data_IF_139643964609
#
_entry.id   IF_139643964609
#
_cell.length_a   1.000
_cell.length_b   1.000
_cell.length_c   1.000
_cell.angle_alpha   90.00
_cell.angle_beta   90.00
_cell.angle_gamma   90.00
#
_symmetry.space_group_name_H-M   'P 1'
#
loop_
_entity.id
_entity.type
_entity.pdbx_description
1 polymer ?
#
# COMPACT_ATOMS: atom_id res chain seq x y z
N UNK A 1 18.17 -12.63 9.06
CA UNK A 1 17.80 -11.44 9.47
C UNK A 1 16.70 -11.79 10.56
N UNK A 2 16.56 -11.51 11.52
CA UNK A 2 15.29 -11.38 12.95
C UNK A 2 13.79 -10.36 12.77
N UNK A 3 13.14 -11.48 12.71
CA UNK A 3 11.67 -10.98 12.89
C UNK A 3 11.80 -9.95 14.00
N UNK A 4 12.51 -9.78 14.40
CA UNK A 4 12.33 -8.54 15.81
C UNK A 4 12.71 -7.59 15.54
N UNK A 5 13.54 -7.32 14.31
CA UNK A 5 14.47 -5.88 13.87
C UNK A 5 12.86 -4.88 13.44
N UNK A 6 12.99 -3.92 14.56
CA UNK A 6 11.91 -2.26 14.29
C UNK A 6 12.33 -1.94 12.80
N UNK A 7 10.97 -1.58 12.65
CA UNK A 7 10.86 -0.56 11.21
C UNK A 7 12.04 1.00 11.69
N UNK A 8 12.48 1.25 10.55
CA UNK A 8 13.64 2.57 11.31
C UNK A 8 13.61 3.18 8.97
N UNK A 9 13.75 4.00 9.41
CA UNK A 9 13.89 4.81 7.78
C UNK A 9 15.16 4.26 6.65
N UNK A 10 15.65 3.84 7.59
CA UNK A 10 16.71 3.33 6.12
C UNK A 10 16.63 2.05 5.77
N UNK A 11 15.87 0.96 6.48
CA UNK A 11 15.09 -0.22 6.03
C UNK A 11 14.07 -0.11 5.34
N UNK A 12 13.29 1.18 5.62
CA UNK A 12 11.84 0.41 5.33
C UNK A 12 11.81 1.77 4.16
N UNK A 13 10.39 1.31 3.00
CA UNK A 13 9.53 1.91 2.01
C UNK A 13 8.41 1.72 2.73
N UNK A 14 7.82 2.67 2.00
CA UNK A 14 6.43 3.59 1.95
C UNK A 14 5.43 3.08 0.96
N UNK A 15 4.43 2.32 0.38
CA UNK A 15 3.62 1.90 -0.51
C UNK A 15 2.59 1.95 -0.53
N UNK A 16 1.84 3.18 -1.11
CA UNK A 16 0.26 3.54 -1.30
C UNK A 16 -0.03 3.26 -2.80
N UNK A 17 -0.87 2.07 -2.53
CA UNK A 17 -1.73 1.38 -3.83
C UNK A 17 -3.71 1.54 -3.85
N UNK A 18 -3.50 2.44 -4.61
CA UNK A 18 -4.96 2.91 -5.04
C UNK A 18 -5.89 3.28 -4.26
N UNK A 19 -5.31 4.16 -3.68
CA UNK A 19 -6.09 5.45 -2.91
C UNK A 19 -6.61 6.40 -3.73
N UNK A 20 -7.80 5.60 -4.89
CA UNK A 20 -8.57 6.36 -5.13
C UNK A 20 -9.73 6.86 -5.38
N UNK A 21 -10.83 7.61 -5.81
CA UNK A 21 -12.02 7.61 -5.30
C UNK A 21 -13.01 6.38 -5.34
N UNK A 22 -13.22 5.55 -6.62
CA UNK A 22 -13.71 5.06 -7.11
C UNK A 22 -13.95 3.64 -5.77
N UNK A 23 -12.26 3.52 -5.68
CA UNK A 23 -11.54 2.03 -4.99
C UNK A 23 -12.31 2.45 -3.72
N UNK A 24 -12.77 4.02 -3.20
CA UNK A 24 -12.61 3.95 -2.02
C UNK A 24 -14.24 3.93 -1.85
N UNK A 25 -14.99 4.00 -2.88
CA UNK A 25 -16.12 3.60 -3.17
C UNK A 25 -16.82 2.25 -2.70
N UNK A 26 -16.17 1.64 -2.81
CA UNK A 26 -15.84 -0.07 -2.60
C UNK A 26 -15.49 -0.47 -0.82
N UNK A 27 -15.02 0.91 -0.26
CA UNK A 27 -14.99 0.59 1.02
C UNK A 27 -15.84 0.85 1.95
N UNK A 28 -16.03 -0.79 3.22
CA UNK A 28 -17.16 -0.51 3.75
C UNK A 28 -16.67 -1.68 5.40
N UNK A 29 -15.32 -1.81 5.59
CA UNK A 29 -14.75 -2.44 7.01
C UNK A 29 -14.26 -0.93 7.79
N UNK A 30 -14.15 0.14 7.44
CA UNK A 30 -13.88 1.28 7.86
C UNK A 30 -14.93 2.76 7.18
N UNK A 31 -14.32 3.47 8.42
CA UNK A 31 -14.91 4.99 7.82
C UNK A 31 -14.43 5.29 6.99
N UNK A 32 -15.12 5.84 5.75
CA UNK A 32 -13.93 6.56 4.47
C UNK A 32 -13.13 7.87 4.63
N UNK A 33 -13.76 8.66 5.45
CA UNK A 33 -13.00 9.50 6.19
C UNK A 33 -11.94 9.69 6.90
N UNK A 34 -12.34 8.62 7.85
CA UNK A 34 -11.14 8.07 8.66
C UNK A 34 -10.05 7.59 7.55
N UNK A 35 -10.31 6.58 7.13
CA UNK A 35 -9.15 5.77 6.03
C UNK A 35 -8.66 7.38 5.12
N UNK A 36 -8.88 7.65 4.82
CA UNK A 36 -8.67 9.25 4.13
C UNK A 36 -7.54 10.00 4.90
N UNK A 37 -7.84 10.21 6.18
CA UNK A 37 -7.07 10.95 7.35
C UNK A 37 -6.05 10.18 8.19
N UNK A 38 -6.06 8.94 7.84
CA UNK A 38 -5.29 7.89 8.39
C UNK A 38 -4.17 7.77 7.29
N UNK A 39 -4.40 7.71 6.22
CA UNK A 39 -3.51 7.59 5.06
C UNK A 39 -2.45 8.82 4.88
N UNK A 40 -3.61 9.69 4.68
CA UNK A 40 -2.55 11.57 4.85
C UNK A 40 -1.51 11.20 6.11
N UNK A 41 -2.16 10.87 7.08
CA UNK A 41 -1.10 11.07 8.01
C UNK A 41 -0.05 10.15 7.76
N UNK A 42 -0.06 9.01 7.76
CA UNK A 42 0.53 8.10 7.49
C UNK A 42 1.75 8.46 6.19
N UNK A 43 1.31 8.91 5.32
CA UNK A 43 2.48 9.94 4.54
C UNK A 43 3.26 10.41 4.88
N UNK A 44 2.20 11.65 5.87
CA UNK A 44 3.35 12.74 6.41
C UNK A 44 4.47 12.35 7.62
N UNK A 45 3.83 11.08 7.84
CA UNK A 45 5.04 10.30 8.63
C UNK A 45 6.26 10.16 7.96
N UNK A 46 5.88 9.23 6.99
CA UNK A 46 7.15 8.95 5.86
C UNK A 46 7.99 10.15 5.44
N UNK A 47 7.44 11.29 5.02
CA UNK A 47 7.90 12.29 4.62
C UNK A 47 8.59 12.90 5.60
N UNK A 48 8.45 13.17 6.75
CA UNK A 48 9.08 13.45 8.20
C UNK A 48 10.10 12.74 8.28
N UNK A 49 10.48 11.22 8.19
CA UNK A 49 11.46 10.63 8.23
C UNK A 49 11.97 10.53 7.22
N UNK A 50 11.99 11.00 6.37
CA UNK A 50 12.73 10.80 4.52
C UNK A 50 12.63 9.03 4.65
N UNK A 51 11.25 8.31 4.74
CA UNK A 51 11.28 7.13 4.41
C UNK A 51 11.02 7.18 2.64
N UNK A 52 11.67 6.20 1.42
CA UNK A 52 11.49 6.58 0.24
C UNK A 52 9.85 5.93 0.37
N UNK A 53 8.92 6.62 -0.84
CA UNK A 53 7.46 6.32 -1.02
C UNK A 53 7.26 6.03 -2.37
N UNK A 54 6.21 4.98 -2.48
CA UNK A 54 5.89 4.86 -4.46
C UNK A 54 4.38 5.14 -4.02
N UNK A 55 3.75 5.49 -4.69
CA UNK A 55 2.38 5.79 -5.29
C UNK A 55 1.92 4.61 -6.37
N UNK A 56 0.80 4.32 -6.29
CA UNK A 56 0.56 3.44 -7.51
C UNK A 56 -1.18 4.06 -7.87
N UNK A 57 -1.67 4.04 -8.81
CA UNK A 57 -2.82 4.01 -9.49
C UNK A 57 -3.39 2.98 -10.40
N UNK A 58 -4.64 2.30 -10.25
CA UNK A 58 -4.83 1.47 -11.36
C UNK A 58 -6.47 2.13 -12.44
N UNK A 59 -6.22 2.45 -13.69
CA UNK A 59 -7.13 2.71 -14.22
C UNK A 59 -7.74 3.78 -13.99
N UNK A 60 -6.97 5.25 -14.08
CA UNK A 60 -7.19 5.86 -13.58
C UNK A 60 -7.87 7.44 -14.28
N UNK A 61 -7.47 6.79 -15.65
CA UNK A 61 -8.43 7.52 -16.66
C UNK A 61 -9.39 6.98 -17.07
N UNK A 62 -10.16 5.86 -16.76
CA UNK A 62 -11.62 5.08 -16.68
C UNK A 62 -12.11 4.95 -15.54
N UNK A 63 -12.08 3.74 -14.62
CA UNK A 63 -12.98 3.25 -13.39
C UNK A 63 -12.50 4.15 -12.35
N UNK A 64 -11.60 4.12 -12.28
CA UNK A 64 -10.91 4.42 -10.35
C UNK A 64 -10.81 6.10 -10.25
N UNK A 65 -10.44 6.68 -11.33
CA UNK A 65 -10.29 8.30 -10.94
C UNK A 65 -8.70 8.27 -10.41
N UNK A 66 -8.52 9.70 -10.16
CA UNK A 66 -7.16 10.15 -9.86
C UNK A 66 -6.81 9.75 -8.63
N UNK A 67 -5.60 8.96 -7.40
CA UNK A 67 -5.51 9.38 -6.62
C UNK A 67 -5.76 10.73 -5.48
N UNK A 68 -6.25 10.49 -4.53
CA UNK A 68 -6.65 11.58 -3.71
C UNK A 68 -6.03 13.18 -3.47
N UNK A 69 -5.61 14.00 -3.77
CA UNK A 69 -5.30 15.16 -4.45
C UNK A 69 -4.65 15.23 -2.60
N UNK A 70 -5.10 15.38 -1.49
CA UNK A 70 -5.01 15.46 -0.42
C UNK A 70 -3.57 14.45 0.03
N UNK A 71 -3.52 13.17 -0.57
CA UNK A 71 -1.94 12.17 -0.55
C UNK A 71 -0.84 12.82 -1.15
N UNK A 72 -1.09 12.87 -2.80
CA UNK A 72 -0.40 13.58 -3.44
C UNK A 72 0.66 14.72 -3.03
N UNK A 73 -0.32 15.87 -2.68
CA UNK A 73 0.23 16.80 -1.81
C UNK A 73 1.15 16.90 -0.88
N UNK A 74 1.39 16.05 -0.20
CA UNK A 74 2.33 14.77 0.36
C UNK A 74 3.58 15.45 -0.22
N UNK A 75 3.90 14.49 -1.16
CA UNK A 75 5.09 14.21 -1.87
C UNK A 75 4.57 14.52 -3.06
N UNK A 76 4.88 15.91 -3.60
CA UNK A 76 4.39 16.79 -4.74
C UNK A 76 5.28 16.11 -6.20
N UNK A 77 6.74 15.83 -5.56
CA UNK A 77 7.80 15.42 -7.03
C UNK A 77 7.60 13.94 -6.67
N UNK A 78 6.69 13.29 -6.60
CA UNK A 78 6.84 11.97 -6.51
C UNK A 78 5.43 11.31 -7.45
N UNK A 79 5.88 10.77 -8.97
CA UNK A 79 4.62 10.85 -9.31
C UNK A 79 3.84 9.36 -9.17
N UNK A 80 2.53 8.97 -9.24
CA UNK A 80 2.34 7.31 -8.96
C UNK A 80 2.37 6.84 -10.39
N UNK A 81 2.84 5.06 -10.06
CA UNK A 81 2.68 4.25 -11.40
C UNK A 81 1.53 4.13 -11.80
N UNK A 82 1.08 4.30 -12.75
CA UNK A 82 -0.18 3.82 -13.79
C UNK A 82 0.20 2.77 -14.28
N UNK A 83 -1.29 1.81 -13.67
CA UNK A 83 -1.51 0.17 -14.10
C UNK A 83 -2.68 0.17 -14.50
N UNK A 84 -2.76 -1.24 -15.23
CA UNK A 84 -3.89 -1.98 -15.87
C UNK A 84 -4.27 -3.01 -15.12
N UNK A 85 -3.32 -3.49 -14.27
CA UNK A 85 -3.85 -4.95 -13.40
C UNK A 85 -3.85 -4.39 -12.08
N UNK A 86 -4.96 -5.52 -11.72
CA UNK A 86 -4.97 -5.35 -10.01
C UNK A 86 -3.77 -5.48 -8.82
N UNK A 87 -3.24 -6.47 -9.09
CA UNK A 87 -2.07 -6.75 -9.03
C UNK A 87 -0.51 -5.96 -8.98
N UNK A 88 0.05 -4.64 -8.27
CA UNK A 88 0.88 -4.37 -8.69
C UNK A 88 1.91 -4.65 -8.91
N UNK A 89 2.59 -6.13 -8.09
CA UNK A 89 3.20 -6.95 -8.66
C UNK A 89 3.50 -7.44 -9.71
N UNK A 90 2.52 -7.47 -10.64
CA UNK A 90 2.85 -7.83 -12.24
C UNK A 90 3.18 -6.85 -12.83
N UNK A 91 3.21 -5.05 -12.05
CA UNK A 91 3.46 -4.47 -13.39
C UNK A 91 4.94 -4.04 -12.92
N UNK A 92 5.95 -4.44 -14.18
CA UNK A 92 7.35 -4.00 -14.08
C UNK A 92 8.55 -2.89 -13.27
N UNK A 93 7.55 -1.77 -13.71
CA UNK A 93 7.68 -0.88 -13.22
C UNK A 93 7.69 0.19 -11.75
N UNK A 94 6.30 -0.70 -11.21
CA UNK A 94 6.62 -0.85 -10.11
C UNK A 94 7.54 -1.94 -9.17
N UNK A 95 8.11 -2.89 -9.52
CA UNK A 95 8.89 -3.94 -9.12
C UNK A 95 10.37 -3.00 -9.15
N UNK A 96 10.62 -2.85 -9.97
CA UNK A 96 11.80 -1.69 -10.15
C UNK A 96 11.42 -0.76 -9.25
N UNK A 97 10.68 -0.07 -9.51
CA UNK A 97 10.68 0.94 -8.23
C UNK A 97 10.83 0.46 -6.58
N UNK A 98 10.32 -0.29 -6.66
CA UNK A 98 10.17 -1.12 -4.85
C UNK A 98 12.16 -1.24 -5.31
N UNK A 99 12.36 -2.39 -5.72
CA UNK A 99 13.99 -2.18 -5.91
C UNK A 99 14.76 -1.40 -5.48
N UNK A 100 14.59 -0.43 -6.76
CA UNK A 100 14.96 1.15 -6.72
C UNK A 100 15.44 2.02 -5.32
N UNK A 101 14.57 1.44 -4.30
CA UNK A 101 14.35 2.09 -2.77
C UNK A 101 15.45 1.40 -2.13
N UNK A 102 16.21 0.56 -2.29
CA UNK A 102 17.03 -0.49 -1.73
C UNK A 102 16.54 -0.86 -0.09
N UNK A 103 15.27 -0.93 -0.03
CA UNK A 103 14.75 -1.26 1.43
C UNK A 103 14.54 -2.30 1.27
N UNK A 104 14.53 -3.30 2.32
CA UNK A 104 14.13 -4.96 2.63
C UNK A 104 12.31 -4.79 2.72
N UNK A 105 12.04 -3.71 4.26
CA UNK A 105 10.77 -3.27 4.90
C UNK A 105 9.81 -3.07 3.91
N UNK A 106 9.22 -3.43 3.55
CA UNK A 106 7.38 -2.58 2.91
C UNK A 106 6.68 -2.46 3.30
N UNK A 107 6.37 -0.81 3.98
CA UNK A 107 4.86 -0.85 4.55
C UNK A 107 4.03 -0.10 3.69
N UNK A 108 2.69 -1.24 3.93
CA UNK A 108 2.09 -1.26 2.54
C UNK A 108 0.41 -0.83 3.38
N UNK A 109 -0.02 0.25 2.17
CA UNK A 109 -1.25 0.80 2.27
C UNK A 109 -2.42 1.25 1.25
N UNK A 110 -2.89 0.27 0.99
CA UNK A 110 -3.94 -0.51 -0.34
C UNK A 110 -5.39 -0.68 -0.07
N UNK A 111 -6.40 0.15 -1.21
CA UNK A 111 -7.21 -0.39 -1.26
C UNK A 111 -7.69 -1.51 -2.66
N UNK A 112 -8.28 -2.26 -2.67
CA UNK A 112 -8.77 -3.10 -1.43
C UNK A 112 -7.94 -4.02 -1.38
N UNK A 113 -8.55 -4.64 0.41
CA UNK A 113 -7.11 -5.16 0.93
C UNK A 113 -7.42 -6.34 0.71
N UNK A 114 -8.68 -7.42 0.25
CA UNK A 114 -8.38 -8.66 -0.29
C UNK A 114 -7.64 -8.83 -1.67
N UNK A 115 -7.29 -7.58 -2.47
CA UNK A 115 -6.99 -7.61 -3.89
C UNK A 115 -5.43 -7.09 -3.65
N UNK A 116 -5.80 -5.91 -3.82
CA UNK A 116 -4.82 -4.96 -4.04
C UNK A 116 -3.36 -4.55 -3.33
N UNK A 117 -3.89 -4.93 -1.51
CA UNK A 117 -3.17 -5.22 -0.91
C UNK A 117 -2.41 -6.43 -0.37
N UNK A 118 -3.43 -7.59 -0.77
CA UNK A 118 -3.04 -9.23 -0.66
C UNK A 118 -1.82 -9.66 -1.71
N UNK A 119 -2.49 -9.29 -2.74
CA UNK A 119 -1.60 -9.58 -4.29
C UNK A 119 -0.14 -9.46 -4.26
N UNK A 120 -0.08 -8.31 -4.12
CA UNK A 120 1.32 -7.50 -3.81
C UNK A 120 2.51 -7.84 -2.44
N UNK A 121 1.39 -7.85 -1.22
CA UNK A 121 1.90 -8.39 -0.42
C UNK A 121 2.55 -9.73 -0.43
N UNK A 122 1.81 -10.96 -0.95
CA UNK A 122 2.27 -12.06 -1.07
C UNK A 122 3.75 -12.52 -2.24
N UNK A 123 3.90 -12.08 -3.47
CA UNK A 123 4.35 -11.88 -4.21
C UNK A 123 5.82 -11.15 -3.12
N UNK A 124 5.86 -9.68 -2.74
CA UNK A 124 6.69 -9.47 -2.16
C UNK A 124 7.60 -10.11 -1.00
N UNK A 125 6.60 -10.90 -0.26
CA UNK A 125 6.71 -12.13 0.93
C UNK A 125 7.63 -13.30 -0.02
N UNK A 126 7.21 -13.62 -1.10
CA UNK A 126 8.04 -14.80 -2.28
C UNK A 126 9.13 -14.04 -2.57
N UNK A 127 9.25 -13.48 -2.85
CA UNK A 127 10.50 -12.29 -3.53
C UNK A 127 11.77 -11.58 -2.49
N UNK A 128 10.92 -12.50 -1.29
CA UNK A 128 12.12 -11.99 0.06
C UNK A 128 11.95 -10.94 0.78
N UNK A 129 10.88 -10.47 0.86
CA UNK A 129 10.79 -8.95 1.47
C UNK A 129 9.65 -9.12 2.71
N UNK A 130 9.83 -8.26 3.55
CA UNK A 130 9.15 -8.38 5.03
C UNK A 130 8.19 -7.10 4.33
N UNK A 131 6.76 -7.65 4.82
CA UNK A 131 5.87 -7.35 4.68
C UNK A 131 5.38 -6.07 5.53
N UNK A 132 4.53 -4.95 6.23
CA UNK A 132 4.08 -4.32 6.63
C UNK A 132 2.58 -3.98 6.68
N UNK A 133 1.94 -4.31 6.95
CA UNK A 133 0.51 -4.16 6.29
C UNK A 133 -0.44 -3.20 7.37
N UNK A 134 -0.70 -1.96 7.22
CA UNK A 134 -1.71 -1.07 7.33
C UNK A 134 -2.49 -0.82 7.65
N UNK A 135 -3.49 -1.58 8.43
CA UNK A 135 -5.04 -1.95 8.06
C UNK A 135 -6.11 -0.80 8.36
N UNK A 136 -4.92 0.03 9.56
CA UNK A 136 -6.48 1.32 9.53
C UNK A 136 -6.28 2.44 8.31
N UNK A 137 -5.48 2.24 7.59
CA UNK A 137 -5.33 2.54 5.89
C UNK A 137 -5.47 2.08 5.08
N UNK A 138 -5.80 0.61 5.24
CA UNK A 138 -6.02 0.02 4.25
C UNK A 138 -7.82 -0.66 4.26
N UNK A 139 -8.56 -0.70 3.31
CA UNK A 139 -9.99 -0.98 3.24
C UNK A 139 -10.58 -2.44 1.83
N UNK A 140 -10.96 -2.82 3.06
CA UNK A 140 -11.96 -4.08 1.87
C UNK A 140 -13.77 -3.65 1.77
N UNK A 141 -13.96 -4.83 0.88
CA UNK A 141 -15.39 -4.60 0.77
C UNK A 141 -16.31 -4.98 2.03
N UNK A 142 -16.18 -5.24 2.53
CA UNK A 142 -16.40 -6.01 3.97
C UNK A 142 -15.81 -5.88 4.91
N UNK A 143 -16.37 -6.01 6.73
CA UNK A 143 -15.26 -6.30 7.41
C UNK A 143 -14.66 -7.55 7.11
N UNK A 144 -15.63 -8.85 6.59
CA UNK A 144 -15.00 -10.66 6.54
C UNK A 144 -13.79 -10.79 5.57
N UNK A 145 -14.41 -9.69 4.18
CA UNK A 145 -13.02 -9.77 3.35
C UNK A 145 -11.87 -9.29 3.74
N UNK A 146 -11.68 -7.70 4.74
CA UNK A 146 -10.57 -7.21 5.09
C UNK A 146 -10.04 -8.53 6.05
N UNK A 147 -10.60 -8.76 7.16
CA UNK A 147 -9.90 -9.78 7.84
C UNK A 147 -9.68 -11.09 7.91
N UNK A 148 -10.30 -11.83 6.44
CA UNK A 148 -9.62 -12.71 5.98
C UNK A 148 -8.49 -12.90 5.16
N UNK A 149 -8.53 -11.13 4.59
CA UNK A 149 -7.20 -11.09 3.84
C UNK A 149 -6.07 -11.03 4.64
N UNK A 150 -6.10 -10.31 5.89
CA UNK A 150 -5.45 -9.89 6.90
C UNK A 150 -4.72 -11.27 7.22
N UNK A 151 -5.76 -12.46 7.50
CA UNK A 151 -5.12 -13.62 8.14
C UNK A 151 -4.68 -14.45 7.12
N UNK A 152 -4.83 -14.13 5.97
CA UNK A 152 -4.21 -14.88 4.44
C UNK A 152 -2.61 -14.05 4.75
N UNK A 153 -2.07 -13.02 4.95
CA UNK A 153 -0.60 -12.33 4.68
C UNK A 153 -0.46 -12.74 5.80
N UNK A 154 -0.83 -12.37 7.14
CA UNK A 154 -0.30 -13.43 8.42
C UNK A 154 0.10 -15.05 8.56
N UNK A 155 -0.53 -15.60 7.98
CA UNK A 155 -0.42 -16.96 7.85
C UNK A 155 0.64 -17.56 6.46
N UNK A 156 1.00 -16.48 5.55
CA UNK A 156 1.92 -16.69 4.64
C UNK A 156 3.20 -15.92 5.20
N UNK A 157 3.40 -16.07 6.40
CA UNK A 157 4.65 -15.34 6.82
C UNK A 157 4.94 -14.30 7.50
N UNK A 158 5.78 -13.89 6.87
CA UNK A 158 6.86 -12.41 7.50
C UNK A 158 5.71 -10.95 7.05
N UNK A 159 4.60 -11.45 6.96
CA UNK A 159 3.46 -10.08 7.43
C UNK A 159 2.60 -9.73 8.37
N UNK A 160 2.92 -8.45 9.14
CA UNK A 160 2.45 -8.26 10.20
C UNK A 160 1.85 -6.85 10.29
#
# INVERSE_FOLDING_TARGET
MSIRELLDPTNSALIFIDHQPQMSFGVANIDRQTLKNNTVALAKAGKIFNVPVIYTSVETKSFSGYIWPELLAVHPDVKPIERTSMNSWEDDAFVAAVKATGRKKLVISALWTEVCLTFPALMALEAGYEVYVVTDTSGGTSVDAHERSIDRMVQAGRCR
#
